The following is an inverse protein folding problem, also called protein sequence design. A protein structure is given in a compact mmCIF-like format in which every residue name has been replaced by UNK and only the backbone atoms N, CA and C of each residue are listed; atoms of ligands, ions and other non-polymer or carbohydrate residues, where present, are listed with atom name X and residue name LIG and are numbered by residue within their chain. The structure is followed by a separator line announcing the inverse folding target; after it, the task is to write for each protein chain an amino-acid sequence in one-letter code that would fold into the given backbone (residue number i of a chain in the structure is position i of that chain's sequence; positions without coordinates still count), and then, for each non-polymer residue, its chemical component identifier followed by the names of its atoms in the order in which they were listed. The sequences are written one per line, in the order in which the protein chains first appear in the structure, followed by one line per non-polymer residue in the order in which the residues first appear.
data_IF_408494916996
#
_entry.id   IF_408494916996
#
_cell.length_a   1.000
_cell.length_b   1.000
_cell.length_c   1.000
_cell.angle_alpha   90.00
_cell.angle_beta   90.00
_cell.angle_gamma   90.00
#
_symmetry.space_group_name_H-M   'P 1'
#
loop_
_entity.id
_entity.type
_entity.pdbx_description
1 polymer ?
#
# COMPACT_ATOMS: atom_id res chain seq x y z
N UNK A 1 18.01 -8.49 -28.20
CA UNK A 1 17.00 -9.67 -27.43
C UNK A 1 15.82 -9.21 -26.40
N UNK A 2 14.68 -9.07 -26.01
CA UNK A 2 13.95 -8.71 -25.45
C UNK A 2 13.83 -9.26 -24.27
N UNK A 3 14.01 -8.00 -23.52
CA UNK A 3 14.59 -8.06 -22.15
C UNK A 3 13.51 -9.36 -21.28
N UNK A 4 13.98 -10.04 -20.85
CA UNK A 4 13.33 -10.97 -19.80
C UNK A 4 12.63 -10.81 -19.11
N UNK A 5 11.29 -10.93 -18.87
CA UNK A 5 9.91 -10.15 -17.98
C UNK A 5 10.50 -10.95 -16.43
N UNK A 6 10.62 -9.82 -15.79
CA UNK A 6 10.91 -10.10 -14.19
C UNK A 6 9.80 -10.10 -13.07
N UNK A 7 9.69 -9.98 -12.28
CA UNK A 7 8.81 -9.86 -11.21
C UNK A 7 9.74 -9.44 -9.74
N UNK A 8 9.08 -8.52 -9.04
CA UNK A 8 9.79 -7.61 -7.75
C UNK A 8 8.99 -9.05 -6.30
N UNK A 9 9.85 -9.48 -5.31
CA UNK A 9 8.73 -9.36 -4.02
C UNK A 9 9.16 -8.09 -3.22
N UNK A 10 7.99 -7.11 -3.25
CA UNK A 10 8.05 -6.47 -1.90
C UNK A 10 7.16 -6.50 -0.59
N UNK A 11 8.09 -6.57 -0.01
CA UNK A 11 7.61 -6.16 1.47
C UNK A 11 7.22 -4.96 2.21
N UNK A 12 5.65 -4.22 2.61
CA UNK A 12 5.39 -3.51 2.44
C UNK A 12 4.58 -3.52 3.99
N UNK A 13 5.45 -2.24 4.81
CA UNK A 13 4.94 -2.10 6.53
C UNK A 13 4.61 -0.66 6.58
N UNK A 14 3.51 -0.67 7.01
CA UNK A 14 3.06 0.61 7.68
C UNK A 14 4.10 1.36 9.19
N UNK A 15 4.05 2.24 8.75
CA UNK A 15 4.71 2.86 9.68
C UNK A 15 3.95 3.14 10.93
N UNK A 16 4.58 3.50 12.24
CA UNK A 16 5.68 3.45 12.51
C UNK A 16 5.71 2.20 12.31
N UNK A 17 7.57 1.81 12.38
CA UNK A 17 8.05 0.36 11.97
C UNK A 17 7.50 -0.35 13.36
N UNK A 18 7.76 0.05 14.84
CA UNK A 18 7.40 -0.37 16.41
C UNK A 18 5.90 -0.44 16.28
N UNK A 19 5.20 -0.21 15.72
CA UNK A 19 3.67 -0.69 15.80
C UNK A 19 3.66 -1.66 15.94
N UNK A 20 2.89 -2.49 16.85
CA UNK A 20 3.00 -4.10 17.84
C UNK A 20 1.69 -4.44 18.26
N UNK A 21 0.78 -5.38 17.15
CA UNK A 21 1.52 -5.72 15.81
C UNK A 21 1.87 -5.17 14.95
N UNK A 22 2.63 -5.15 14.20
CA UNK A 22 2.46 -4.64 12.66
C UNK A 22 1.41 -4.68 11.42
N UNK A 23 1.26 -3.60 11.00
CA UNK A 23 0.11 -4.40 9.68
C UNK A 23 1.12 -4.04 7.89
N UNK A 24 1.53 -4.92 8.11
CA UNK A 24 2.03 -5.39 6.48
C UNK A 24 1.58 -5.85 5.14
N UNK A 25 2.24 -6.31 4.06
CA UNK A 25 1.70 -6.58 3.00
C UNK A 25 3.38 -7.51 2.72
N UNK A 26 3.09 -8.58 1.82
CA UNK A 26 4.17 -9.32 1.25
C UNK A 26 3.47 -9.45 -0.31
N UNK A 27 3.77 -8.81 -1.31
CA UNK A 27 3.41 -8.81 -2.70
C UNK A 27 4.63 -9.28 -3.87
N UNK A 28 3.77 -9.97 -4.78
CA UNK A 28 5.04 -10.41 -5.67
C UNK A 28 3.95 -8.93 -7.36
N UNK A 29 5.08 -8.29 -7.84
CA UNK A 29 4.24 -7.70 -8.84
C UNK A 29 5.37 -7.79 -10.13
N UNK A 30 4.98 -7.67 -11.44
CA UNK A 30 5.98 -7.08 -12.34
C UNK A 30 6.70 -6.84 -12.31
N UNK A 31 7.61 -6.45 -13.20
CA UNK A 31 8.77 -5.38 -12.93
C UNK A 31 8.08 -4.18 -13.89
N UNK A 32 7.49 -4.92 -15.04
CA UNK A 32 6.74 -3.61 -15.62
C UNK A 32 6.15 -2.42 -15.74
N UNK A 33 5.03 -2.75 -14.08
CA UNK A 33 4.76 -2.26 -13.46
C UNK A 33 5.12 -0.62 -13.12
N UNK A 34 4.25 0.42 -13.65
CA UNK A 34 4.67 1.71 -13.44
C UNK A 34 4.39 1.95 -12.01
N UNK A 35 4.81 2.86 -11.05
CA UNK A 35 5.06 3.27 -9.91
C UNK A 35 2.96 3.81 -9.90
N UNK A 36 2.61 4.76 -10.53
CA UNK A 36 1.28 4.75 -10.46
C UNK A 36 0.56 3.19 -10.65
N UNK A 37 0.52 2.52 -11.12
CA UNK A 37 -0.32 1.06 -10.94
C UNK A 37 -0.04 0.57 -9.39
N UNK A 38 1.30 0.65 -9.35
CA UNK A 38 1.92 -0.13 -7.90
C UNK A 38 1.26 0.82 -6.53
N UNK A 39 0.72 2.12 -6.59
CA UNK A 39 -0.16 2.72 -5.96
C UNK A 39 -1.60 2.14 -6.06
N UNK A 40 -2.37 1.66 -7.04
CA UNK A 40 -3.32 0.68 -7.22
C UNK A 40 -3.49 -0.85 -6.72
N UNK A 41 -1.96 -1.19 -6.68
CA UNK A 41 -2.03 -2.07 -6.03
C UNK A 41 -1.45 -2.09 -4.98
N UNK A 42 -0.85 -1.83 -4.03
CA UNK A 42 -1.15 -1.35 -2.54
C UNK A 42 -2.38 -0.94 -1.85
N UNK A 43 -3.25 -0.03 -2.80
CA UNK A 43 -4.28 0.28 -1.95
C UNK A 43 -5.22 -0.54 -1.93
N UNK A 44 -5.55 -1.93 -2.97
CA UNK A 44 -5.89 -2.71 -3.29
C UNK A 44 -5.33 -4.13 -2.53
N UNK A 45 -4.01 -4.07 -1.94
CA UNK A 45 -3.47 -5.29 -0.90
C UNK A 45 -3.70 -4.78 0.35
N UNK A 46 -3.98 -3.14 0.78
CA UNK A 46 -4.32 -2.64 1.81
C UNK A 46 -5.90 -2.36 2.21
N UNK A 47 -6.36 -2.16 1.20
CA UNK A 47 -7.77 -2.56 1.34
C UNK A 47 -8.77 -0.79 1.62
N UNK A 48 -7.57 -0.19 1.14
CA UNK A 48 -8.14 1.23 0.86
C UNK A 48 -8.44 2.03 -0.94
N UNK A 49 -9.61 2.62 -0.79
CA UNK A 49 -10.44 2.81 -1.76
C UNK A 49 -9.59 4.35 -2.80
N UNK A 50 -8.27 4.28 -2.82
CA UNK A 50 -7.75 5.95 -3.50
C UNK A 50 -7.93 6.71 -3.80
N UNK A 51 -8.41 7.69 -2.48
CA UNK A 51 -9.18 8.93 -2.53
C UNK A 51 -8.76 9.79 -2.17
N UNK A 52 -7.55 9.84 -1.64
CA UNK A 52 -6.64 10.88 -1.49
C UNK A 52 -5.15 11.10 -2.40
N UNK A 53 -4.51 11.61 -2.03
CA UNK A 53 -3.41 11.99 -2.79
C UNK A 53 -2.16 11.24 -2.17
N UNK A 54 -0.65 10.96 -2.54
CA UNK A 54 0.16 9.91 -2.75
C UNK A 54 1.33 10.48 -3.17
N UNK A 55 2.36 10.06 -2.91
CA UNK A 55 3.87 9.78 -2.88
C UNK A 55 4.72 9.21 -3.08
N UNK A 56 5.93 8.73 -3.77
CA UNK A 56 6.83 7.64 -3.65
C UNK A 56 7.96 8.72 -3.28
N UNK A 57 8.93 8.30 -2.32
CA UNK A 57 9.99 8.90 -1.93
C UNK A 57 11.68 7.80 -1.99
N UNK A 58 12.38 7.95 -3.39
CA UNK A 58 13.03 6.84 -3.58
C UNK A 58 14.44 7.78 -4.34
N UNK A 59 15.65 7.59 -3.57
CA UNK A 59 16.74 7.97 -3.94
C UNK A 59 16.74 9.51 -3.71
N UNK A 60 16.09 9.81 -2.96
CA UNK A 60 16.01 11.91 -2.77
C UNK A 60 14.85 12.28 -4.10
N UNK A 61 14.20 10.99 -5.09
CA UNK A 61 13.31 11.93 -5.79
C UNK A 61 11.76 11.17 -5.08
N UNK A 62 11.01 12.23 -5.57
CA UNK A 62 9.93 12.36 -5.16
C UNK A 62 8.85 11.99 -6.23
N UNK A 63 7.96 11.07 -6.99
CA UNK A 63 7.20 10.41 -7.50
C UNK A 63 5.35 10.18 -7.25
N UNK A 64 4.58 11.17 -7.95
CA UNK A 64 3.27 11.20 -7.75
C UNK A 64 2.59 11.75 -9.17
N UNK A 65 1.19 12.21 -8.70
CA UNK A 65 0.54 12.60 -9.71
C UNK A 65 1.14 14.22 -9.82
N UNK A 66 1.34 14.32 -11.16
CA UNK A 66 1.66 16.08 -11.00
C UNK A 66 0.62 17.22 -11.22
N UNK A 67 0.47 17.52 -10.10
CA UNK A 67 -0.58 18.80 -10.12
C UNK A 67 -0.70 19.59 -11.28
N UNK A 68 -1.60 19.90 -12.04
CA UNK A 68 -1.93 20.45 -13.22
C UNK A 68 -1.62 22.14 -13.19
N UNK A 69 -2.34 22.81 -11.78
CA UNK A 69 -2.92 24.04 -11.40
C UNK A 69 -1.83 24.50 -10.81
N UNK A 70 -0.97 24.08 -9.99
CA UNK A 70 0.40 24.14 -8.46
C UNK A 70 1.55 23.05 -8.91
N UNK A 71 1.82 23.15 -10.28
CA UNK A 71 2.63 21.76 -10.77
C UNK A 71 4.52 22.53 -10.16
N UNK A 72 4.16 21.20 -9.01
CA UNK A 72 5.99 20.98 -8.36
C UNK A 72 6.99 20.15 -9.27
N UNK A 73 8.24 20.74 -9.64
CA UNK A 73 9.03 20.23 -10.72
C UNK A 73 9.92 19.52 -9.68
N UNK A 74 9.66 19.46 -8.86
CA UNK A 74 10.49 18.18 -8.22
C UNK A 74 9.60 17.18 -7.86
N UNK A 75 8.31 16.79 -8.34
CA UNK A 75 7.80 15.65 -8.06
C UNK A 75 7.62 14.71 -9.84
N UNK A 76 7.92 13.79 -9.82
CA UNK A 76 8.21 12.97 -11.23
C UNK A 76 6.68 12.43 -11.64
N UNK A 77 6.88 12.86 -12.52
CA UNK A 77 5.30 11.94 -13.21
C UNK A 77 5.77 10.15 -13.01
N UNK A 78 4.71 9.77 -12.14
CA UNK A 78 4.59 8.00 -11.57
C UNK A 78 4.32 6.84 -12.27
N UNK A 79 3.46 7.55 -14.12
CA UNK A 79 3.58 6.97 -14.84
C UNK A 79 4.30 6.95 -15.87
N UNK A 80 5.79 7.46 -15.82
CA UNK A 80 6.65 7.30 -16.42
C UNK A 80 7.88 6.29 -16.08
N UNK A 81 7.54 5.72 -14.69
CA UNK A 81 8.77 5.20 -14.02
C UNK A 81 8.30 3.81 -14.20
N UNK A 82 8.63 2.50 -14.89
CA UNK A 82 8.78 1.28 -14.48
C UNK A 82 9.41 0.78 -13.24
N UNK A 83 9.08 -0.02 -12.11
CA UNK A 83 9.85 -0.35 -11.45
C UNK A 83 10.95 -1.35 -11.95
N UNK A 84 11.21 -2.03 -12.86
CA UNK A 84 12.63 -2.49 -13.33
C UNK A 84 13.79 -1.14 -13.84
N UNK A 85 12.99 -0.11 -14.48
CA UNK A 85 14.20 0.95 -14.37
C UNK A 85 14.18 1.72 -13.32
N UNK A 86 14.04 1.56 -12.03
CA UNK A 86 14.68 2.47 -10.65
C UNK A 86 14.08 1.70 -9.75
N UNK A 87 13.71 0.27 -9.56
CA UNK A 87 14.40 -0.54 -8.54
C UNK A 87 14.97 -2.00 -8.50
N UNK A 88 15.86 -2.47 -7.86
CA UNK A 88 16.57 -3.41 -7.60
C UNK A 88 16.24 -4.05 -5.97
N UNK A 89 16.81 -5.72 -5.91
CA UNK A 89 17.19 -5.64 -4.84
C UNK A 89 17.85 -5.35 -3.80
N UNK A 90 17.29 -5.13 -2.63
CA UNK A 90 18.07 -4.31 -1.23
C UNK A 90 17.18 -3.10 -0.91
N UNK A 91 17.03 -2.25 -2.53
CA UNK A 91 16.42 -0.85 -2.37
C UNK A 91 14.87 -0.81 -1.18
N UNK A 92 15.03 0.18 -1.09
CA UNK A 92 13.98 0.90 0.06
C UNK A 92 13.14 2.06 -0.43
N UNK A 93 11.86 2.39 -0.65
CA UNK A 93 11.35 3.50 -0.71
C UNK A 93 10.48 3.56 0.21
N UNK A 94 9.89 4.57 0.22
CA UNK A 94 8.51 5.19 1.09
C UNK A 94 7.58 5.68 0.59
N UNK A 95 6.49 5.47 1.09
CA UNK A 95 4.81 5.64 0.21
C UNK A 95 4.49 6.17 0.86
N UNK A 96 3.80 6.94 0.92
CA UNK A 96 2.95 8.23 1.57
C UNK A 96 1.74 8.23 1.27
N UNK A 97 0.55 8.13 1.72
CA UNK A 97 -0.93 7.60 1.13
C UNK A 97 -1.38 8.66 2.25
N UNK A 98 -2.65 9.41 1.66
CA UNK A 98 -3.45 10.41 2.56
C UNK A 98 -2.27 11.76 3.71
N UNK A 99 -2.30 12.70 2.78
CA UNK A 99 -1.20 13.69 3.13
C UNK A 99 -2.00 14.16 4.47
N UNK A 100 -3.48 14.13 5.06
CA UNK A 100 -4.09 14.89 6.00
C UNK A 100 -3.66 13.63 7.37
N UNK A 101 -3.86 12.46 7.00
CA UNK A 101 -3.99 11.49 7.76
C UNK A 101 -2.40 10.56 7.84
N UNK A 102 -1.53 10.98 6.92
CA UNK A 102 -0.20 10.67 7.10
C UNK A 102 -0.20 9.38 6.92
N UNK A 103 -0.61 8.29 6.28
CA UNK A 103 -0.27 6.57 5.98
C UNK A 103 1.32 6.55 5.34
N UNK A 104 2.48 6.62 5.95
CA UNK A 104 3.52 6.10 5.57
C UNK A 104 3.40 4.74 6.10
N UNK A 105 4.62 4.07 4.63
CA UNK A 105 4.98 3.05 4.58
C UNK A 105 6.54 2.80 4.16
N UNK A 106 7.08 1.72 4.61
CA UNK A 106 8.07 1.48 4.26
C UNK A 106 7.96 0.16 3.00
N UNK A 107 8.61 0.43 1.59
CA UNK A 107 8.75 -0.70 0.82
C UNK A 107 9.86 -1.55 0.78
N UNK A 108 10.51 -2.67 0.90
CA UNK A 108 11.67 -3.16 0.75
C UNK A 108 11.21 -3.85 -0.67
N UNK A 109 12.65 -3.96 -1.30
CA UNK A 109 12.68 -5.07 -2.63
C UNK A 109 13.38 -6.09 -1.82
N UNK A 110 12.68 -7.06 -1.94
CA UNK A 110 12.94 -8.54 -0.98
C UNK A 110 14.06 -9.35 -1.81
N UNK A 111 13.46 -9.47 -3.43
CA UNK A 111 14.26 -10.59 -4.14
C UNK A 111 13.48 -9.88 -5.72
N UNK A 112 14.17 -10.38 -6.50
CA UNK A 112 14.20 -10.40 -7.56
C UNK A 112 13.46 -11.75 -8.50
N UNK A 113 12.97 -12.22 -9.77
CA UNK A 113 12.62 -13.68 -10.02
C UNK A 113 12.49 -13.57 -11.61
N UNK A 114 12.03 -14.50 -13.06
CA UNK A 114 11.12 -14.74 -13.29
C UNK A 114 9.98 -14.88 -13.59
N UNK A 115 9.32 -13.93 -14.23
CA UNK A 115 8.02 -13.69 -14.53
C UNK A 115 7.65 -14.70 -15.75
N UNK A 116 6.67 -15.38 -14.81
CA UNK A 116 6.18 -16.08 -16.34
C UNK A 116 4.76 -15.79 -16.64
N UNK A 117 4.31 -14.64 -16.36
CA UNK A 117 2.85 -13.89 -16.61
C UNK A 117 3.40 -12.91 -17.92
N UNK A 118 2.27 -12.45 -18.20
CA UNK A 118 1.86 -11.47 -19.28
C UNK A 118 1.66 -10.36 -19.26
N UNK A 119 1.91 -8.80 -18.70
CA UNK A 119 1.60 -7.65 -18.73
C UNK A 119 1.65 -7.82 -17.18
N UNK A 120 0.65 -6.07 -16.75
CA UNK A 120 0.75 -5.54 -15.20
C UNK A 120 0.11 -6.38 -14.37
N UNK A 121 0.51 -7.13 -13.33
CA UNK A 121 -0.18 -8.03 -12.82
C UNK A 121 0.66 -8.28 -10.91
N UNK A 122 -0.28 -8.16 -10.19
CA UNK A 122 0.06 -8.14 -8.58
C UNK A 122 -0.63 -9.50 -7.73
N UNK A 123 0.10 -10.09 -7.27
CA UNK A 123 -0.29 -10.77 -6.13
C UNK A 123 -0.01 -10.75 -4.76
N UNK A 124 -0.59 -11.15 -3.72
CA UNK A 124 -0.41 -10.41 -2.02
C UNK A 124 -0.34 -12.10 -2.39
N UNK A 125 0.77 -12.52 -1.62
CA UNK A 125 1.52 -13.69 -1.22
C UNK A 125 1.32 -13.56 0.47
N UNK A 126 1.28 -13.03 1.71
CA UNK A 126 1.25 -12.99 2.72
C UNK A 126 1.00 -11.60 3.61
N UNK A 127 0.54 -11.34 4.63
CA UNK A 127 0.26 -10.25 5.26
C UNK A 127 -0.35 -10.21 6.72
N UNK A 128 -0.19 -9.20 7.49
CA UNK A 128 -1.03 -9.66 8.89
C UNK A 128 -1.81 -8.32 8.88
N UNK A 129 -3.50 -8.29 9.71
CA UNK A 129 -3.90 -7.40 10.40
C UNK A 129 -4.78 -6.49 9.08
N UNK A 130 -5.53 -6.16 9.45
CA UNK A 130 -6.47 -5.20 8.97
C UNK A 130 -5.77 -4.05 8.94
N UNK A 131 -5.96 -3.34 7.52
CA UNK A 131 -5.21 -2.31 7.66
C UNK A 131 -6.60 -1.17 8.08
N UNK A 132 -5.63 -0.01 8.71
CA UNK A 132 -6.06 1.30 9.23
C UNK A 132 -7.55 1.47 8.83
N UNK A 133 -9.08 2.18 9.12
CA UNK A 133 -9.98 2.36 8.30
C UNK A 133 -9.68 4.06 7.62
N UNK A 134 -9.82 4.11 6.41
CA UNK A 134 -9.52 5.55 6.00
C UNK A 134 -10.39 6.86 6.67
N UNK A 135 -9.71 7.92 6.68
CA UNK A 135 -10.33 8.99 7.69
C UNK A 135 -10.34 9.03 8.94
N UNK A 136 -9.50 7.46 9.17
CA UNK A 136 -9.78 7.74 11.15
C UNK A 136 -8.82 8.71 11.77
N UNK A 137 -8.05 9.69 10.87
CA UNK A 137 -7.54 10.45 12.06
C UNK A 137 -5.96 10.25 11.94
N UNK A 138 -5.24 9.19 11.30
CA UNK A 138 -3.83 8.59 11.27
C UNK A 138 -3.30 7.56 12.12
N UNK A 139 -2.41 7.74 12.33
CA UNK A 139 -1.26 6.51 13.22
C UNK A 139 -1.78 6.53 15.16
N UNK A 140 -2.29 7.94 15.15
CA UNK A 140 -2.10 7.82 16.15
C UNK A 140 -3.39 7.99 17.06
N UNK A 141 -4.50 8.02 16.18
CA UNK A 141 -5.93 7.76 16.66
C UNK A 141 -6.26 6.42 16.56
N UNK A 142 -5.57 6.11 15.30
CA UNK A 142 -5.74 4.51 14.70
C UNK A 142 -5.01 3.61 16.17
N UNK A 143 -4.09 3.66 16.39
CA UNK A 143 -3.37 3.32 18.11
C UNK A 143 -4.40 3.11 18.77
N UNK A 144 -4.74 4.77 19.42
CA UNK A 144 -6.06 5.24 20.01
C UNK A 144 -7.58 4.18 20.43
N UNK A 145 -7.74 3.93 19.09
CA UNK A 145 -8.81 2.53 18.97
C UNK A 145 -8.15 1.29 19.28
N UNK A 146 -7.14 0.70 19.05
CA UNK A 146 -7.26 -0.26 19.13
C UNK A 146 -6.85 -0.40 21.11
N UNK A 147 -6.11 0.54 21.38
CA UNK A 147 -6.50 0.87 22.89
C UNK A 147 -7.46 0.63 23.46
N UNK A 148 -8.06 1.36 22.96
CA UNK A 148 -9.82 1.42 23.36
C UNK A 148 -10.37 -0.02 23.41
N UNK A 149 -10.44 -0.30 22.00
CA UNK A 149 -10.98 -2.50 21.73
C UNK A 149 -10.49 -2.93 22.31
N UNK A 150 -9.08 -2.92 22.82
CA UNK A 150 -8.68 -3.77 24.19
C UNK A 150 -9.12 -3.82 25.26
N UNK A 151 -9.50 -2.59 26.00
CA UNK A 151 -9.47 -2.22 27.32
C UNK A 151 -11.01 -2.22 27.32
N UNK A 152 -11.52 -1.83 26.86
CA UNK A 152 -12.96 -1.89 26.80
C UNK A 152 -14.21 -2.40 25.65
N UNK A 153 -14.18 -3.28 25.09
CA UNK A 153 -14.70 -3.89 23.69
C UNK A 153 -16.00 -3.16 23.83
N UNK A 154 -16.53 -3.44 24.78
CA UNK A 154 -18.53 -3.24 25.20
C UNK A 154 -18.48 -1.51 25.81
N UNK A 155 -17.25 -0.93 25.99
CA UNK A 155 -17.91 0.21 26.05
C UNK A 155 -18.30 1.31 24.88
N UNK A 156 -18.52 2.51 25.36
CA UNK A 156 -19.08 3.57 24.36
C UNK A 156 -18.24 4.03 23.37
N UNK A 157 -17.02 4.43 23.49
CA UNK A 157 -16.07 4.74 22.68
C UNK A 157 -15.82 3.65 21.66
N UNK A 158 -15.88 2.14 22.23
CA UNK A 158 -15.37 0.95 21.26
C UNK A 158 -16.93 0.86 20.30
N UNK A 159 -18.04 1.14 20.96
CA UNK A 159 -19.52 1.26 19.84
C UNK A 159 -19.45 1.66 19.33
N UNK A 160 -19.28 3.53 19.34
CA UNK A 160 -19.14 4.14 18.23
C UNK A 160 -18.23 4.48 17.46
N UNK A 161 -17.09 3.62 17.73
CA UNK A 161 -15.94 3.30 16.88
C UNK A 161 -16.45 2.22 15.62
N UNK A 162 -17.19 1.09 15.90
CA UNK A 162 -17.76 -0.27 15.23
C UNK A 162 -19.29 0.44 14.38
N UNK A 163 -20.04 1.07 14.86
CA UNK A 163 -20.90 2.11 14.44
C UNK A 163 -20.36 3.06 13.04
N UNK A 164 -19.09 3.83 13.25
CA UNK A 164 -18.30 4.50 11.97
C UNK A 164 -17.65 3.85 11.56
N UNK A 165 -17.02 2.60 11.60
CA UNK A 165 -16.03 1.71 10.67
C UNK A 165 -16.99 0.24 10.39
N UNK A 166 -18.26 0.19 10.57
CA UNK A 166 -18.94 -0.88 10.38
C UNK A 166 -18.51 -2.39 11.69
N UNK A 167 -19.94 -3.01 11.77
CA UNK A 167 -19.79 -4.19 12.92
C UNK A 167 -18.95 -4.99 12.74
N UNK A 168 -18.46 -5.31 11.35
CA UNK A 168 -17.46 -6.77 10.88
C UNK A 168 -15.95 -5.73 10.92
N UNK A 169 -15.66 -5.00 11.46
CA UNK A 169 -14.39 -4.77 11.52
C UNK A 169 -13.59 -4.90 12.99
N UNK A 170 -12.64 -6.29 12.46
CA UNK A 170 -11.43 -6.80 13.39
C UNK A 170 -10.31 -6.70 12.74
N UNK A 171 -9.21 -5.87 13.72
CA UNK A 171 -8.25 -5.61 13.66
C UNK A 171 -6.90 -6.52 12.88
N UNK A 172 -7.55 -7.43 13.95
CA UNK A 172 -6.51 -8.71 13.99
C UNK A 172 -6.76 -9.72 12.51
N UNK A 173 -7.77 -9.11 11.62
CA UNK A 173 -7.99 -9.93 10.46
C UNK A 173 -7.21 -9.61 9.15
N UNK A 174 -6.37 -10.06 8.44
CA UNK A 174 -6.33 -10.50 7.12
C UNK A 174 -6.74 -11.54 6.46
N UNK A 175 -7.33 -11.09 5.32
CA UNK A 175 -7.59 -12.21 4.08
C UNK A 175 -6.77 -12.11 2.79
N UNK A 176 -5.30 -13.02 2.55
CA UNK A 176 -4.37 -12.62 1.63
C UNK A 176 -5.43 -13.04 0.36
N UNK A 177 -6.16 -13.81 0.33
CA UNK A 177 -6.59 -14.38 -1.14
C UNK A 177 -7.63 -13.39 -1.20
N UNK A 178 -8.44 -12.95 -0.68
CA UNK A 178 -9.23 -11.88 -0.99
C UNK A 178 -8.12 -10.35 -1.31
N UNK A 179 -7.32 -9.83 -0.50
CA UNK A 179 -6.51 -9.22 -0.85
C UNK A 179 -5.74 -9.49 -2.53
N UNK A 180 -5.44 -10.44 -2.85
CA UNK A 180 -5.24 -10.97 -3.95
C UNK A 180 -6.26 -11.40 -5.17
N UNK A 181 -7.44 -11.55 -4.87
CA UNK A 181 -8.49 -11.04 -5.85
C UNK A 181 -8.57 -9.43 -5.91
N UNK A 182 -8.26 -8.96 -4.81
CA UNK A 182 -8.44 -7.56 -5.58
C UNK A 182 -7.78 -6.75 -6.18
N UNK A 183 -6.24 -7.49 -5.79
CA UNK A 183 -4.98 -7.17 -6.95
C UNK A 183 -4.86 -7.10 -8.14
N UNK A 184 -5.88 -8.62 -8.28
CA UNK A 184 -6.07 -8.85 -9.81
C UNK A 184 -6.73 -8.30 -10.47
N UNK A 185 -7.94 -7.61 -10.07
CA UNK A 185 -8.82 -6.96 -10.37
C UNK A 185 -8.23 -5.53 -11.07
N UNK A 186 -7.26 -4.86 -10.38
CA UNK A 186 -6.40 -4.00 -10.46
C UNK A 186 -5.73 -4.54 -11.81
N UNK A 187 -5.07 -5.60 -11.97
CA UNK A 187 -4.54 -5.51 -13.32
C UNK A 187 -5.23 -6.14 -14.57
N UNK A 188 -6.26 -6.70 -14.27
CA UNK A 188 -6.64 -7.31 -15.83
C UNK A 188 -7.99 -5.61 -16.24
N UNK A 189 -8.13 -5.04 -14.95
CA UNK A 189 -8.61 -3.60 -15.85
C UNK A 189 -8.02 -2.61 -15.97
N UNK A 190 -6.98 -2.65 -16.16
CA UNK A 190 -5.91 -2.06 -16.45
C UNK A 190 -5.80 -0.03 -16.03
N UNK A 191 -6.50 -0.65 -14.80
CA UNK A 191 -6.12 0.71 -13.99
C UNK A 191 -4.74 1.21 -13.95
N UNK A 192 -4.55 2.71 -13.72
CA UNK A 192 -3.38 3.22 -13.64
C UNK A 192 -2.31 3.32 -15.29
#
# INVERSE_FOLDING_TARGET
MADASTCFVLYIQLEPLHLNPPVWRRIVVNSDTTLRRLHHFIQAAMGWHSRHLYEFDLNEKRYGLPDREFPDPRVLDDRKFKLKRILKVGDRLRYTYDFGDGWQHVIAVEAEGPDAGSGSWCMVMDGERACPPEDCGGVGTYQHILGVLKRDPDGEEARHFREWVGPNFDPEIFDPRAASAATQRIGNNFWG
#
